data_IF_294764879404
#
_entry.id   IF_294764879404
#
_cell.length_a   1.000
_cell.length_b   1.000
_cell.length_c   1.000
_cell.angle_alpha   90.00
_cell.angle_beta   90.00
_cell.angle_gamma   90.00
#
_symmetry.space_group_name_H-M   'P 1'
#
loop_
_entity.id
_entity.type
_entity.pdbx_description
1 polymer ?
#
# COMPACT_ATOMS: atom_id res chain seq x y z
N UNK A 1 25.62 45.99 -30.53
CA UNK A 1 24.61 45.08 -31.06
C UNK A 1 25.46 43.53 -30.21
N UNK A 2 24.47 43.06 -29.45
CA UNK A 2 24.85 41.97 -28.38
C UNK A 2 24.48 40.46 -29.00
N UNK A 3 25.70 39.94 -29.10
CA UNK A 3 25.50 38.32 -29.64
C UNK A 3 25.41 37.56 -28.34
N UNK A 4 24.01 36.96 -28.50
CA UNK A 4 23.72 35.52 -27.76
C UNK A 4 23.74 33.92 -28.28
N UNK A 5 24.62 33.14 -28.18
CA UNK A 5 24.55 31.62 -28.54
C UNK A 5 23.38 31.42 -28.43
N UNK A 6 22.95 30.07 -29.06
CA UNK A 6 21.93 29.73 -29.32
C UNK A 6 22.60 27.65 -29.07
N UNK A 7 22.50 27.77 -28.04
CA UNK A 7 23.46 26.59 -27.35
C UNK A 7 22.53 26.10 -25.72
N UNK A 8 21.23 26.26 -25.51
CA UNK A 8 20.38 26.02 -24.42
C UNK A 8 19.62 24.48 -24.57
N UNK A 9 20.26 24.22 -23.25
CA UNK A 9 20.26 22.19 -23.55
C UNK A 9 19.27 21.82 -24.21
N UNK A 10 18.69 20.70 -24.58
CA UNK A 10 17.88 19.49 -24.43
C UNK A 10 17.97 19.12 -23.14
N UNK A 11 16.58 19.24 -22.53
CA UNK A 11 16.18 18.37 -21.33
C UNK A 11 15.94 17.00 -21.55
N UNK A 12 16.90 16.33 -20.25
CA UNK A 12 16.37 15.17 -20.05
C UNK A 12 14.74 14.65 -20.55
N UNK A 13 13.49 15.37 -20.09
CA UNK A 13 12.41 15.56 -20.45
C UNK A 13 11.62 15.67 -21.99
N UNK A 14 12.43 16.35 -22.69
CA UNK A 14 12.67 16.19 -24.37
C UNK A 14 13.15 15.22 -24.90
N UNK A 15 13.55 14.12 -24.66
CA UNK A 15 14.23 13.27 -25.21
C UNK A 15 13.02 11.88 -24.29
N UNK A 16 12.50 12.01 -23.23
CA UNK A 16 11.56 11.13 -23.32
C UNK A 16 9.89 11.30 -23.87
N UNK A 17 9.95 12.40 -24.14
CA UNK A 17 8.72 12.29 -25.33
C UNK A 17 8.41 12.53 -26.69
N UNK A 18 10.12 12.13 -26.96
CA UNK A 18 9.96 11.77 -28.20
C UNK A 18 9.69 10.27 -28.25
N UNK A 19 10.06 9.18 -27.42
CA UNK A 19 9.98 7.93 -27.64
C UNK A 19 8.64 7.19 -27.29
N UNK A 20 7.64 8.14 -26.94
CA UNK A 20 6.01 7.86 -27.12
C UNK A 20 5.48 7.37 -28.31
N UNK A 21 5.85 7.44 -29.73
CA UNK A 21 5.20 7.56 -31.24
C UNK A 21 5.42 6.15 -31.59
N UNK A 22 4.57 5.30 -31.56
CA UNK A 22 4.12 4.30 -32.45
C UNK A 22 4.76 2.60 -32.31
N UNK A 23 4.19 1.96 -31.32
CA UNK A 23 3.92 0.75 -31.21
C UNK A 23 3.34 0.01 -31.94
N UNK A 24 3.82 -0.49 -33.75
CA UNK A 24 3.31 -1.63 -34.70
C UNK A 24 4.07 -2.72 -34.69
N UNK A 25 3.76 -3.46 -34.32
CA UNK A 25 3.93 -4.96 -34.75
C UNK A 25 5.50 -5.16 -35.39
N UNK A 26 5.79 -6.75 -34.39
CA UNK A 26 6.41 -7.81 -35.13
C UNK A 26 7.80 -7.91 -34.70
N UNK A 27 8.38 -8.91 -34.37
CA UNK A 27 10.51 -9.57 -34.20
C UNK A 27 10.95 -8.87 -33.66
N UNK A 28 11.36 -8.91 -32.12
CA UNK A 28 12.65 -7.97 -31.67
C UNK A 28 12.50 -8.65 -30.13
N UNK A 29 13.34 -10.01 -30.05
CA UNK A 29 13.62 -10.53 -28.88
C UNK A 29 14.99 -10.34 -28.69
N UNK A 30 15.22 -9.01 -28.87
CA UNK A 30 16.90 -8.52 -29.03
C UNK A 30 17.00 -7.43 -28.25
N UNK A 31 16.15 -6.59 -27.64
CA UNK A 31 16.49 -5.51 -27.32
C UNK A 31 15.90 -5.13 -25.47
N UNK A 32 15.27 -6.18 -24.94
CA UNK A 32 15.28 -6.72 -23.70
C UNK A 32 16.86 -7.48 -23.20
N UNK A 33 17.66 -7.77 -24.13
CA UNK A 33 18.98 -8.45 -23.80
C UNK A 33 20.40 -7.28 -24.00
N UNK A 34 19.38 -6.20 -24.35
CA UNK A 34 20.79 -4.77 -24.50
C UNK A 34 20.77 -3.98 -22.76
N UNK A 35 19.44 -3.94 -22.77
CA UNK A 35 19.93 -3.31 -21.28
C UNK A 35 20.78 -3.79 -20.23
N UNK A 36 20.49 -5.12 -20.03
CA UNK A 36 21.46 -6.30 -18.89
C UNK A 36 22.65 -6.10 -19.53
N UNK A 37 23.05 -5.63 -20.31
CA UNK A 37 24.49 -5.04 -21.26
C UNK A 37 24.95 -3.87 -20.36
N UNK A 38 24.29 -3.10 -19.95
CA UNK A 38 24.63 -1.62 -19.46
C UNK A 38 25.45 -1.88 -17.83
N UNK A 39 25.02 -2.89 -17.14
CA UNK A 39 25.23 -2.99 -15.97
C UNK A 39 27.17 -3.70 -16.27
N UNK A 40 27.55 -4.41 -16.92
CA UNK A 40 28.46 -5.26 -17.64
C UNK A 40 29.73 -4.37 -17.74
N UNK A 41 29.21 -3.01 -18.66
CA UNK A 41 30.34 -2.09 -18.41
C UNK A 41 31.05 -1.56 -17.97
N UNK A 42 30.00 -1.19 -16.77
CA UNK A 42 30.55 -0.06 -15.74
C UNK A 42 32.74 -1.02 -15.27
N UNK A 43 31.64 -2.70 -14.61
CA UNK A 43 32.83 -3.31 -14.36
C UNK A 43 34.24 -3.68 -15.50
N UNK A 44 33.93 -3.81 -16.34
CA UNK A 44 35.43 -4.00 -17.73
C UNK A 44 35.54 -2.76 -17.72
N UNK A 45 34.80 -1.32 -17.49
CA UNK A 45 35.50 -0.30 -17.58
C UNK A 45 36.86 0.03 -16.66
N UNK A 46 36.72 -0.44 -14.94
CA UNK A 46 37.77 -0.16 -14.45
C UNK A 46 38.44 -1.49 -14.42
N UNK A 47 38.79 -2.55 -15.15
CA UNK A 47 39.61 -3.68 -14.91
C UNK A 47 40.41 -3.50 -15.99
N UNK A 48 40.14 -2.85 -16.94
CA UNK A 48 40.23 -2.44 -18.64
C UNK A 48 41.27 -0.80 -18.11
N UNK A 49 41.02 -0.50 -17.04
CA UNK A 49 41.84 1.14 -16.63
C UNK A 49 42.64 0.86 -15.70
N UNK A 50 42.69 -0.39 -14.79
CA UNK A 50 43.37 -0.75 -13.80
C UNK A 50 44.83 -0.96 -14.87
N UNK A 51 44.67 -1.68 -15.53
CA UNK A 51 45.63 -2.46 -16.63
C UNK A 51 46.55 -1.20 -17.28
N UNK A 52 45.67 -0.54 -18.05
CA UNK A 52 46.63 0.47 -18.77
C UNK A 52 47.12 1.33 -17.44
N UNK A 53 47.06 1.41 -16.01
CA UNK A 53 47.96 2.32 -15.36
C UNK A 53 48.69 1.09 -14.25
N UNK A 54 48.69 0.20 -14.63
CA UNK A 54 49.86 -1.02 -14.50
C UNK A 54 50.73 -0.66 -15.69
N UNK A 55 50.45 -0.66 -16.59
CA UNK A 55 51.51 -0.64 -18.09
C UNK A 55 51.89 0.70 -18.24
N UNK A 56 51.61 1.85 -17.74
CA UNK A 56 52.01 2.98 -17.82
C UNK A 56 52.86 2.79 -16.65
N UNK A 57 52.62 2.47 -15.77
CA UNK A 57 53.88 2.36 -14.19
C UNK A 57 55.04 1.66 -14.65
N UNK A 58 55.18 0.56 -15.57
CA UNK A 58 55.80 -0.39 -16.12
C UNK A 58 56.52 0.40 -17.19
N UNK A 59 56.13 0.86 -17.63
CA UNK A 59 56.88 1.96 -18.99
C UNK A 59 57.16 3.14 -18.58
N UNK A 60 56.81 3.89 -17.66
CA UNK A 60 57.84 5.22 -17.12
C UNK A 60 59.51 5.47 -16.94
N UNK A 61 59.83 6.22 -17.50
CA UNK A 61 61.38 6.55 -17.06
C UNK A 61 61.46 7.26 -15.61
N UNK A 62 62.60 6.33 -14.98
CA UNK A 62 62.44 6.70 -13.17
C UNK A 62 63.13 7.99 -12.83
N UNK A 63 63.07 8.82 -14.21
CA UNK A 63 63.87 10.18 -13.86
C UNK A 63 63.28 10.96 -14.26
N UNK A 64 61.80 10.73 -14.95
CA UNK A 64 60.90 12.29 -14.91
C UNK A 64 59.39 11.49 -14.66
N UNK A 65 59.08 11.08 -13.44
CA UNK A 65 57.90 10.46 -13.39
C UNK A 65 56.24 11.50 -13.41
N UNK A 66 55.43 10.80 -15.05
CA UNK A 66 54.03 11.59 -14.75
C UNK A 66 53.13 11.53 -13.58
N UNK A 67 52.41 12.68 -13.39
CA UNK A 67 51.73 12.61 -12.39
C UNK A 67 50.01 12.48 -11.98
N UNK A 68 50.03 11.15 -12.06
CA UNK A 68 48.78 10.18 -12.19
C UNK A 68 47.57 10.68 -11.55
N UNK A 69 47.64 11.50 -10.09
CA UNK A 69 47.08 11.52 -9.10
C UNK A 69 45.27 12.23 -9.39
N UNK A 70 45.51 12.95 -10.91
CA UNK A 70 44.37 13.32 -11.09
C UNK A 70 43.03 11.88 -12.11
N UNK A 71 43.71 11.00 -12.46
CA UNK A 71 43.11 10.00 -13.09
C UNK A 71 42.68 9.00 -11.71
N UNK A 72 43.88 8.97 -10.39
CA UNK A 72 43.35 8.23 -9.43
C UNK A 72 42.02 8.93 -8.55
N UNK A 73 41.99 10.25 -8.44
CA UNK A 73 41.21 10.80 -7.78
C UNK A 73 39.38 10.73 -8.79
N UNK A 74 39.38 10.89 -10.67
CA UNK A 74 38.43 10.30 -10.65
C UNK A 74 37.90 8.71 -10.87
N UNK A 75 38.94 7.75 -10.95
CA UNK A 75 39.00 6.67 -10.47
C UNK A 75 37.97 6.25 -8.81
N UNK A 76 38.26 7.25 -8.13
CA UNK A 76 37.92 7.13 -6.80
C UNK A 76 36.35 8.08 -6.76
N UNK A 77 36.32 9.11 -7.88
CA UNK A 77 34.97 9.60 -8.02
C UNK A 77 34.06 8.46 -8.99
N UNK A 78 34.42 7.79 -9.48
CA UNK A 78 33.40 6.80 -10.59
C UNK A 78 33.33 5.40 -9.48
N UNK A 79 34.51 5.07 -8.61
CA UNK A 79 34.29 3.86 -7.32
C UNK A 79 33.00 4.27 -6.35
N UNK A 80 33.00 5.91 -6.03
CA UNK A 80 31.98 6.30 -5.41
C UNK A 80 30.58 6.41 -6.28
N UNK A 81 30.48 6.68 -6.86
CA UNK A 81 29.49 6.93 -7.87
C UNK A 81 29.17 5.03 -8.00
N UNK A 82 29.89 3.70 -8.04
CA UNK A 82 29.42 3.06 -8.52
C UNK A 82 28.96 2.42 -6.86
N UNK A 83 29.51 2.82 -5.76
CA UNK A 83 29.08 2.65 -4.20
C UNK A 83 27.63 2.79 -4.30
N UNK A 84 27.59 3.96 -4.84
CA UNK A 84 26.01 4.78 -4.75
C UNK A 84 25.40 3.80 -5.36
N UNK A 85 25.29 3.71 -6.69
CA UNK A 85 24.48 3.19 -7.44
C UNK A 85 23.87 1.59 -6.77
N UNK A 86 25.16 0.74 -6.25
CA UNK A 86 25.10 -0.24 -5.76
C UNK A 86 24.03 -0.45 -4.65
N UNK A 87 24.76 0.97 -3.91
CA UNK A 87 23.58 1.47 -2.62
C UNK A 87 21.51 1.22 -2.97
N UNK A 88 21.89 2.28 -3.68
CA UNK A 88 20.31 2.65 -4.32
C UNK A 88 20.06 1.11 -4.91
N UNK A 89 20.62 -0.16 -5.61
CA UNK A 89 19.82 -1.23 -6.11
C UNK A 89 19.56 -2.14 -4.62
N UNK A 90 20.78 -2.10 -3.80
CA UNK A 90 20.36 -2.84 -2.49
C UNK A 90 19.27 -2.32 -1.54
N UNK A 91 18.97 -0.40 -1.57
CA UNK A 91 17.84 -0.33 -1.07
C UNK A 91 16.62 -0.62 -1.96
N UNK A 92 16.75 -0.71 -2.89
CA UNK A 92 15.73 -0.85 -3.97
C UNK A 92 15.00 -2.56 -3.52
N UNK A 93 16.06 -3.64 -3.88
CA UNK A 93 15.91 -4.52 -3.39
C UNK A 93 15.02 -5.26 -1.95
N UNK A 94 15.71 -4.25 -1.37
CA UNK A 94 15.50 -4.29 0.21
C UNK A 94 13.74 -4.04 0.62
N UNK A 95 13.58 -2.55 -0.15
CA UNK A 95 11.95 -2.21 -0.43
C UNK A 95 11.06 -3.51 -1.11
N UNK A 96 11.53 -4.15 -2.21
CA UNK A 96 11.33 -4.91 -2.56
C UNK A 96 11.03 -6.68 -1.71
N UNK A 97 11.84 -7.11 -0.86
CA UNK A 97 11.63 -7.54 -0.34
C UNK A 97 10.88 -7.63 1.43
N UNK A 98 10.84 -6.37 1.56
CA UNK A 98 9.47 -5.61 2.80
C UNK A 98 8.32 -6.00 1.85
N UNK A 99 8.25 -4.76 0.65
CA UNK A 99 6.69 -5.30 -0.19
C UNK A 99 6.32 -6.50 0.08
N UNK A 100 7.09 -7.69 -0.16
CA UNK A 100 6.90 -9.18 -0.22
C UNK A 100 6.62 -9.84 0.87
N UNK A 101 7.30 -9.22 2.22
CA UNK A 101 6.93 -9.84 3.72
C UNK A 101 5.39 -9.58 4.01
N UNK A 102 5.02 -8.11 3.58
CA UNK A 102 3.94 -7.77 3.72
C UNK A 102 2.48 -8.20 2.95
N UNK A 103 2.91 -8.89 1.97
CA UNK A 103 2.35 -9.33 0.82
C UNK A 103 1.75 -10.77 1.80
N UNK A 104 2.61 -11.62 2.18
CA UNK A 104 2.86 -12.66 3.20
C UNK A 104 1.60 -12.56 4.47
N UNK A 105 2.20 -11.50 4.98
CA UNK A 105 1.31 -11.15 6.18
C UNK A 105 -0.27 -11.16 5.67
N UNK A 106 -0.28 -10.04 5.32
CA UNK A 106 -1.52 -9.23 4.27
C UNK A 106 -2.28 -10.84 3.70
N UNK A 107 -1.60 -11.90 3.15
CA UNK A 107 -2.23 -13.21 2.53
C UNK A 107 -3.33 -13.89 3.54
N UNK A 108 -2.63 -14.15 4.95
CA UNK A 108 -2.78 -14.78 5.95
C UNK A 108 -4.22 -13.94 6.85
N UNK A 109 -4.51 -12.80 6.09
CA UNK A 109 -5.84 -12.38 6.55
C UNK A 109 -7.04 -12.16 5.53
N UNK A 110 -6.59 -13.34 4.23
CA UNK A 110 -8.20 -13.36 3.32
C UNK A 110 -8.65 -14.82 3.84
N UNK A 111 -10.15 -14.43 3.79
CA UNK A 111 -11.08 -15.32 4.86
C UNK A 111 -11.06 -15.23 6.59
N UNK A 112 -10.60 -14.14 7.15
CA UNK A 112 -10.33 -14.15 8.48
C UNK A 112 -11.43 -12.60 8.21
N UNK A 113 -12.02 -12.87 9.60
CA UNK A 113 -12.89 -11.53 10.09
C UNK A 113 -12.04 -10.77 10.68
N UNK A 114 -12.48 -9.35 10.50
CA UNK A 114 -11.98 -8.44 10.97
C UNK A 114 -12.77 -7.41 11.48
N UNK A 115 -12.35 -6.47 12.55
CA UNK A 115 -13.24 -5.73 13.14
C UNK A 115 -13.06 -4.38 12.23
N UNK A 116 -14.74 -3.59 12.01
CA UNK A 116 -13.93 -2.09 11.18
C UNK A 116 -15.17 -1.11 11.64
N UNK A 117 -14.69 -0.14 11.86
CA UNK A 117 -15.47 0.78 12.07
C UNK A 117 -16.64 1.16 10.77
N UNK A 118 -17.28 0.60 10.79
CA UNK A 118 -18.78 0.71 9.71
C UNK A 118 -20.19 0.45 9.66
N UNK A 119 -20.73 1.28 9.09
CA UNK A 119 -22.16 1.08 9.44
C UNK A 119 -22.97 -0.32 8.40
N UNK A 120 -22.41 -0.97 7.70
CA UNK A 120 -22.90 -2.11 6.65
C UNK A 120 -22.09 -3.43 7.05
N UNK A 121 -22.92 -4.06 6.95
CA UNK A 121 -22.87 -5.43 7.30
C UNK A 121 -23.41 -6.61 6.38
N UNK A 122 -22.59 -7.72 5.97
CA UNK A 122 -23.09 -8.50 4.92
C UNK A 122 -23.65 -10.12 5.46
N UNK A 123 -24.81 -10.01 4.88
CA UNK A 123 -25.07 -11.37 6.00
C UNK A 123 -25.00 -12.56 4.87
N UNK A 124 -23.83 -13.59 4.90
CA UNK A 124 -23.82 -14.44 4.18
C UNK A 124 -24.82 -15.84 4.71
N UNK A 125 -24.65 -15.59 5.98
CA UNK A 125 -25.84 -16.67 6.36
C UNK A 125 -26.44 -16.14 7.68
N UNK A 126 -27.93 -16.30 7.63
CA UNK A 126 -28.71 -15.66 8.34
C UNK A 126 -29.07 -16.40 9.71
N UNK A 127 -28.62 -17.60 9.72
CA UNK A 127 -28.51 -18.55 10.84
C UNK A 127 -27.16 -17.93 11.65
N UNK A 128 -26.01 -17.15 11.41
CA UNK A 128 -24.91 -17.01 12.07
C UNK A 128 -25.20 -15.94 12.79
N UNK A 129 -25.19 -15.51 14.51
CA UNK A 129 -25.35 -13.98 14.58
C UNK A 129 -24.32 -13.04 14.43
N UNK A 130 -24.84 -12.05 13.83
CA UNK A 130 -23.64 -11.10 13.74
C UNK A 130 -23.80 -10.24 15.09
N UNK A 131 -22.04 -10.28 15.66
CA UNK A 131 -22.06 -9.42 17.17
C UNK A 131 -20.93 -8.36 16.23
N UNK A 132 -21.32 -7.23 17.18
CA UNK A 132 -20.68 -5.85 17.00
C UNK A 132 -20.31 -5.37 17.94
N UNK A 133 -19.87 -3.72 18.45
CA UNK A 133 -19.73 -3.15 19.17
C UNK A 133 -20.03 -1.83 18.95
N UNK A 134 -20.51 -0.71 19.60
CA UNK A 134 -20.58 0.88 19.69
C UNK A 134 -19.33 1.18 20.48
N UNK A 135 -18.75 2.17 20.03
CA UNK A 135 -17.75 3.10 21.08
C UNK A 135 -18.67 3.88 21.98
N UNK A 136 -18.50 4.16 23.31
CA UNK A 136 -19.05 5.18 24.10
C UNK A 136 -18.45 6.09 24.91
N UNK A 137 -18.51 7.37 24.56
CA UNK A 137 -17.66 8.14 25.04
C UNK A 137 -17.74 8.59 26.57
N UNK A 138 -19.40 8.60 26.82
CA UNK A 138 -19.73 8.66 28.09
C UNK A 138 -20.72 7.41 28.38
N UNK A 139 -21.21 7.32 29.64
CA UNK A 139 -22.67 6.32 29.98
C UNK A 139 -23.71 7.35 29.32
N UNK A 140 -24.46 5.94 29.09
CA UNK A 140 -25.91 6.61 28.44
C UNK A 140 -26.92 5.98 29.25
N UNK A 141 -27.90 6.57 29.75
CA UNK A 141 -29.07 6.07 29.96
C UNK A 141 -29.73 4.75 29.38
N UNK A 142 -30.26 5.22 28.02
CA UNK A 142 -30.32 4.17 26.78
C UNK A 142 -29.71 4.62 25.78
N UNK A 143 -30.38 3.51 24.80
CA UNK A 143 -29.59 3.70 23.24
C UNK A 143 -29.97 2.40 22.28
N UNK A 144 -29.91 2.81 21.10
CA UNK A 144 -30.81 1.69 20.20
C UNK A 144 -29.90 1.22 18.96
N UNK A 145 -29.92 0.33 18.66
CA UNK A 145 -29.27 -0.08 17.20
C UNK A 145 -30.50 -0.50 16.32
N UNK A 146 -30.16 0.35 15.26
CA UNK A 146 -30.98 -0.08 14.49
C UNK A 146 -30.74 -0.65 12.78
N UNK A 147 -30.86 -1.52 12.84
CA UNK A 147 -30.85 -2.81 11.87
C UNK A 147 -32.09 -2.24 10.38
N UNK A 148 -31.03 -1.68 8.97
CA UNK A 148 -31.97 -1.64 8.17
C UNK A 148 -31.38 -2.35 7.06
N UNK A 149 -32.65 -2.19 5.79
CA UNK A 149 -32.38 -2.96 4.68
C UNK A 149 -31.67 -2.05 3.59
N UNK A 150 -31.49 -2.80 2.44
CA UNK A 150 -30.83 -2.05 1.10
C UNK A 150 -31.82 -0.34 0.90
N UNK A 151 -32.78 -1.04 0.99
CA UNK A 151 -34.31 -0.11 0.44
C UNK A 151 -34.23 1.36 2.11
N UNK A 152 -33.68 0.97 2.92
CA UNK A 152 -33.87 2.00 4.21
C UNK A 152 -34.60 1.79 5.18
N UNK A 153 -35.57 0.66 4.86
CA UNK A 153 -36.88 -0.22 5.98
C UNK A 153 -36.40 -0.45 6.72
N UNK A 154 -36.25 0.04 8.45
CA UNK A 154 -36.03 -0.93 9.80
C UNK A 154 -36.74 -2.15 10.02
N UNK A 155 -35.86 -3.41 9.48
CA UNK A 155 -36.08 -4.44 10.03
C UNK A 155 -36.02 -5.08 11.55
N UNK A 156 -34.80 -4.41 12.49
CA UNK A 156 -34.81 -4.46 13.43
C UNK A 156 -34.14 -3.44 14.04
N UNK A 157 -35.16 -3.40 15.66
CA UNK A 157 -34.47 -2.30 16.60
C UNK A 157 -33.87 -3.26 17.83
N UNK A 158 -32.64 -2.92 18.48
CA UNK A 158 -32.29 -3.59 19.75
C UNK A 158 -31.46 -2.21 20.48
N UNK A 159 -32.23 -2.46 21.63
CA UNK A 159 -31.54 -1.76 22.87
C UNK A 159 -30.71 -2.20 23.45
N UNK A 160 -30.04 -1.27 23.57
CA UNK A 160 -28.65 -1.31 24.70
C UNK A 160 -28.59 -0.87 25.85
N UNK A 161 -29.77 -0.39 26.46
CA UNK A 161 -30.34 -0.22 27.49
C UNK A 161 -29.12 0.98 28.12
N UNK A 162 -28.81 1.49 29.27
CA UNK A 162 -27.97 2.07 30.01
C UNK A 162 -26.80 1.15 29.97
N UNK A 163 -25.50 2.29 29.91
CA UNK A 163 -24.01 1.44 29.85
C UNK A 163 -23.10 2.89 30.06
N UNK A 164 -22.12 1.92 30.65
CA UNK A 164 -21.44 2.78 31.42
C UNK A 164 -20.47 3.30 29.81
N UNK A 165 -19.82 4.24 30.12
CA UNK A 165 -18.76 4.71 28.87
C UNK A 165 -17.46 3.55 28.59
N UNK A 166 -17.48 3.21 27.52
CA UNK A 166 -16.57 1.97 26.65
C UNK A 166 -17.30 1.89 25.88
N UNK A 167 -17.03 0.21 24.93
CA UNK A 167 -17.23 -0.63 24.70
C UNK A 167 -18.46 -1.30 25.08
N UNK A 168 -19.51 -1.24 24.12
CA UNK A 168 -20.97 -1.86 24.33
C UNK A 168 -20.81 -3.00 23.58
N UNK A 169 -20.78 -3.96 23.21
CA UNK A 169 -21.14 -5.09 22.66
C UNK A 169 -23.38 -5.13 22.45
N UNK A 170 -23.48 -5.45 21.03
CA UNK A 170 -24.32 -6.04 20.62
C UNK A 170 -24.40 -7.24 19.47
N UNK A 171 -25.44 -8.01 19.52
CA UNK A 171 -25.66 -9.41 18.60
C UNK A 171 -27.12 -9.31 17.98
N UNK A 172 -27.20 -9.23 16.46
CA UNK A 172 -28.38 -9.83 15.63
C UNK A 172 -28.00 -11.17 15.34
N UNK A 173 -29.08 -11.43 15.49
CA UNK A 173 -29.60 -13.10 14.90
C UNK A 173 -30.01 -13.18 13.87
N UNK A 174 -29.93 -12.37 12.67
CA UNK A 174 -30.31 -12.76 11.18
C UNK A 174 -31.58 -12.31 11.13
N UNK A 175 -32.52 -12.38 12.81
CA UNK A 175 -33.99 -12.02 12.08
C UNK A 175 -35.12 -10.57 12.16
N UNK A 176 -35.73 -9.92 11.55
CA UNK A 176 -36.35 -9.52 11.77
C UNK A 176 -37.16 -8.91 12.80
N UNK A 177 -37.82 -8.40 13.49
CA UNK A 177 -38.76 -7.68 14.44
C UNK A 177 -40.03 -8.66 14.50
N UNK A 178 -40.46 -9.60 13.01
CA UNK A 178 -41.43 -10.67 13.53
C UNK A 178 -40.52 -11.85 14.11
N UNK A 179 -39.29 -11.81 14.02
CA UNK A 179 -38.92 -13.05 14.06
C UNK A 179 -38.34 -14.51 12.92
N UNK A 180 -38.48 -13.15 11.92
CA UNK A 180 -38.54 -13.94 10.24
C UNK A 180 -37.33 -13.87 9.78
N UNK A 181 -36.72 -15.40 9.14
CA UNK A 181 -35.20 -14.48 9.35
C UNK A 181 -34.51 -13.83 7.71
N UNK A 182 -34.41 -13.33 7.84
CA UNK A 182 -33.84 -12.04 6.59
C UNK A 182 -33.01 -12.77 5.61
N UNK A 183 -32.93 -12.51 4.02
CA UNK A 183 -32.64 -13.05 3.35
C UNK A 183 -30.95 -12.86 3.42
N UNK A 184 -30.01 -13.19 2.39
CA UNK A 184 -28.59 -12.83 2.47
C UNK A 184 -28.58 -11.74 1.49
N UNK A 185 -27.77 -10.86 2.18
CA UNK A 185 -26.87 -9.55 1.47
C UNK A 185 -26.68 -8.49 2.47
N UNK A 186 -26.73 -7.32 2.05
CA UNK A 186 -25.75 -5.99 3.26
C UNK A 186 -27.11 -5.82 3.48
N UNK A 187 -26.53 -5.24 4.83
CA UNK A 187 -27.57 -4.49 5.86
C UNK A 187 -26.76 -3.11 6.57
N UNK A 188 -27.58 -2.06 6.98
CA UNK A 188 -27.19 -1.16 6.95
C UNK A 188 -27.46 -1.22 9.01
N UNK A 189 -26.52 -0.88 9.59
CA UNK A 189 -26.72 -0.73 11.12
C UNK A 189 -26.01 0.52 11.78
N UNK A 190 -27.31 1.53 11.86
CA UNK A 190 -27.18 2.56 13.06
C UNK A 190 -27.15 2.75 14.28
N UNK A 191 -26.19 2.73 15.28
CA UNK A 191 -26.46 3.37 16.67
C UNK A 191 -26.86 4.50 17.20
N UNK A 192 -27.50 4.89 18.09
CA UNK A 192 -27.87 6.57 18.49
C UNK A 192 -28.59 6.18 19.84
N UNK A 193 -27.55 7.09 20.67
CA UNK A 193 -28.25 7.27 21.93
C UNK A 193 -28.67 8.34 22.69
N UNK A 194 -29.10 9.53 23.15
CA UNK A 194 -29.35 10.30 24.03
C UNK A 194 -28.38 10.54 24.77
N UNK A 195 -27.33 11.99 24.25
CA UNK A 195 -26.37 12.28 25.33
C UNK A 195 -26.84 13.52 25.45
N UNK A 196 -26.72 14.11 27.14
CA UNK A 196 -27.33 15.41 27.30
C UNK A 196 -28.39 15.79 26.59
N UNK A 197 -29.67 14.77 26.36
CA UNK A 197 -31.02 15.19 26.01
C UNK A 197 -30.93 15.29 24.17
N UNK A 198 -29.49 15.27 23.75
CA UNK A 198 -29.61 15.26 22.39
C UNK A 198 -29.16 13.69 22.04
N UNK A 199 -30.02 13.26 20.67
CA UNK A 199 -29.75 12.09 20.15
C UNK A 199 -28.61 12.13 19.04
N UNK A 200 -27.50 11.66 19.35
CA UNK A 200 -26.57 11.39 19.12
C UNK A 200 -25.64 10.09 18.32
N UNK A 201 -25.52 10.06 17.13
CA UNK A 201 -25.25 9.20 16.17
C UNK A 201 -23.45 8.50 17.57
N UNK A 202 -23.60 7.05 17.37
CA UNK A 202 -22.74 6.41 17.75
C UNK A 202 -21.73 5.29 16.82
N UNK A 203 -20.46 5.64 16.95
CA UNK A 203 -19.31 5.23 15.74
C UNK A 203 -20.27 3.29 15.76
N UNK A 204 -20.23 2.52 15.17
CA UNK A 204 -20.91 1.03 15.25
C UNK A 204 -19.49 0.25 14.67
N UNK A 205 -19.28 -0.90 15.04
CA UNK A 205 -18.13 -1.70 14.98
C UNK A 205 -18.52 -3.08 14.34
N UNK A 206 -18.39 -3.34 13.62
CA UNK A 206 -18.93 -4.32 12.90
C UNK A 206 -17.45 -5.69 12.38
N UNK A 207 -18.36 -6.50 12.18
CA UNK A 207 -17.10 -7.84 11.38
C UNK A 207 -17.37 -7.84 9.86
N UNK A 208 -16.49 -7.56 9.50
CA UNK A 208 -16.48 -8.15 7.95
C UNK A 208 -15.34 -8.71 7.38
N UNK A 209 -15.52 -10.05 6.28
CA UNK A 209 -14.91 -10.96 5.74
C UNK A 209 -14.21 -10.12 5.09
N UNK A 210 -12.40 -10.78 5.16
CA UNK A 210 -11.57 -10.01 3.87
C UNK A 210 -11.64 -11.02 3.31
N UNK A 211 -11.95 -10.59 1.77
CA UNK A 211 -12.23 -11.25 0.38
C UNK A 211 -10.54 -11.62 -0.53
N UNK A 212 -9.94 -10.24 0.05
CA UNK A 212 -8.64 -10.15 -0.71
C UNK A 212 -7.87 -8.81 -0.50
N UNK A 213 -6.52 -8.81 -0.29
CA UNK A 213 -5.79 -8.05 -0.13
C UNK A 213 -5.44 -7.13 -1.36
N UNK A 214 -4.82 -5.29 -1.32
CA UNK A 214 -4.64 -5.01 -2.50
C UNK A 214 -3.36 -4.21 -1.98
N UNK A 215 -1.99 -4.72 -2.60
CA UNK A 215 -0.70 -3.97 -2.06
C UNK A 215 -0.63 -2.48 -2.98
N UNK A 216 -0.32 -1.58 -2.56
CA UNK A 216 0.25 -0.17 -3.03
C UNK A 216 1.55 -0.80 -4.03
N UNK A 217 1.64 -0.42 -5.05
CA UNK A 217 3.17 -1.05 -5.64
C UNK A 217 3.96 0.88 -5.78
N UNK A 218 3.36 1.64 -5.27
CA UNK A 218 3.95 3.36 -5.06
C UNK A 218 3.65 3.03 -3.63
N UNK A 219 4.13 2.31 -3.03
CA UNK A 219 4.45 2.58 -1.05
C UNK A 219 3.11 3.21 -0.22
N UNK A 220 1.98 3.20 -1.10
CA UNK A 220 0.59 3.37 -0.18
C UNK A 220 0.48 2.47 0.77
N UNK A 221 -0.72 2.40 1.59
CA UNK A 221 -1.02 1.55 2.56
C UNK A 221 -1.89 0.08 1.97
N UNK A 222 -1.78 -0.77 2.54
CA UNK A 222 -2.27 -1.66 2.62
C UNK A 222 -3.46 -1.89 2.66
N UNK A 223 -4.54 -2.03 1.46
CA UNK A 223 -5.93 -2.36 1.63
C UNK A 223 -6.75 -3.55 1.64
N UNK A 224 -7.82 -3.42 3.07
CA UNK A 224 -8.11 -4.94 2.73
C UNK A 224 -9.68 -4.85 2.24
N UNK A 225 -9.99 -5.96 0.98
CA UNK A 225 -11.47 -5.61 0.41
C UNK A 225 -12.14 -6.46 1.08
N UNK A 226 -13.12 -6.12 1.89
CA UNK A 226 -13.97 -6.50 2.67
C UNK A 226 -15.31 -6.90 2.45
N UNK A 227 -15.90 -7.81 2.89
CA UNK A 227 -17.13 -8.03 1.89
C UNK A 227 -18.34 -7.25 1.96
N UNK A 228 -18.73 -6.73 0.99
CA UNK A 228 -19.76 -5.78 0.46
C UNK A 228 -19.66 -4.49 1.74
N UNK A 229 -17.77 -4.02 2.14
CA UNK A 229 -17.93 -2.65 2.56
C UNK A 229 -16.75 -2.35 0.56
N UNK A 230 -16.03 -3.78 0.44
CA UNK A 230 -15.07 -2.90 -0.85
C UNK A 230 -14.13 -2.63 0.18
N UNK A 231 -12.88 -1.65 -0.52
CA UNK A 231 -11.61 -1.30 0.15
C UNK A 231 -11.58 -0.61 1.27
N UNK A 232 -11.09 -1.32 2.38
CA UNK A 232 -10.98 -0.41 3.48
C UNK A 232 -9.31 -0.29 3.83
N UNK A 233 -8.76 0.60 4.26
CA UNK A 233 -7.18 0.47 4.81
C UNK A 233 -7.08 -0.29 6.05
N UNK A 234 -6.10 -1.02 6.02
CA UNK A 234 -5.42 -1.62 7.11
C UNK A 234 -5.65 -1.01 8.67
N UNK A 235 -5.37 0.10 8.32
CA UNK A 235 -5.09 1.24 9.61
C UNK A 235 -6.85 1.44 10.34
N UNK A 236 -7.64 1.33 9.86
CA UNK A 236 -9.28 1.49 9.68
C UNK A 236 -9.43 0.08 10.39
N UNK A 237 -8.60 -1.27 10.63
CA UNK A 237 -8.99 -2.00 11.16
C UNK A 237 -8.80 -1.78 12.54
N UNK A 238 -9.89 -2.42 13.71
CA UNK A 238 -9.82 -2.29 15.27
C UNK A 238 -8.96 -3.87 15.72
N UNK A 239 -9.13 -5.10 15.17
CA UNK A 239 -9.03 -6.38 15.63
C UNK A 239 -9.08 -7.20 14.51
N UNK A 240 -8.21 -8.26 14.44
CA UNK A 240 -8.19 -9.28 13.41
C UNK A 240 -8.37 -10.56 14.08
N UNK A 241 -9.34 -11.15 13.13
CA UNK A 241 -9.94 -12.78 13.81
C UNK A 241 -10.99 -12.46 15.13
N UNK A 242 -11.91 -13.17 14.81
CA UNK A 242 -13.04 -14.02 16.34
C UNK A 242 -12.76 -15.62 15.94
#
# INVERSE_FOLDING_TARGET
MSVTDSTAGLSMNDILANSSVKSSSSTGDGIASATNSATGSQKLGKDAFLQLLVTQLKNQNPLDPQDNSAFVAQLAQFSSLEGITTLNDTVTSIAGNYSSSQALQASSLVGRSVIVQTGSVQVDNPTKPVTGSVNLSTSIAGGTVTITDKDGKAIRTIDLGARAAGSASFTWDGKDSSGAVVPVGTYNVKASAPIDGKATDLAVYLPATVNSVTLSQTGGELMLNLAGLGPVALSKVQTIGI
#
